data_IF_616210246216
#
_entry.id   IF_616210246216
#
_cell.length_a   1.000
_cell.length_b   1.000
_cell.length_c   1.000
_cell.angle_alpha   90.00
_cell.angle_beta   90.00
_cell.angle_gamma   90.00
#
_symmetry.space_group_name_H-M   'P 1'
#
loop_
_entity.id
_entity.type
_entity.pdbx_description
1 polymer ?
#
# COMPACT_ATOMS: atom_id res chain seq x y z
N UNK A 1 12.32 9.25 7.96
CA UNK A 1 11.57 7.65 7.88
C UNK A 1 9.94 7.77 8.63
N UNK A 2 9.83 8.52 9.42
CA UNK A 2 8.09 8.76 9.92
C UNK A 2 7.10 9.18 8.96
N UNK A 3 7.63 9.91 7.61
CA UNK A 3 6.15 10.23 6.71
C UNK A 3 5.73 8.71 6.12
N UNK A 4 6.84 8.02 5.64
CA UNK A 4 6.54 7.02 4.71
C UNK A 4 6.12 6.06 6.22
N UNK A 5 6.20 6.23 6.87
CA UNK A 5 5.36 5.18 8.49
C UNK A 5 4.31 5.77 7.64
N UNK A 6 3.85 6.77 8.23
CA UNK A 6 2.31 7.44 8.24
C UNK A 6 1.72 7.32 7.50
N UNK A 7 2.50 7.32 5.96
CA UNK A 7 1.42 7.23 4.76
C UNK A 7 1.39 6.11 4.48
N UNK A 8 1.94 4.60 5.06
CA UNK A 8 1.92 3.36 4.91
C UNK A 8 0.90 2.93 5.74
N UNK A 9 0.63 3.75 7.00
CA UNK A 9 -0.18 3.05 8.12
C UNK A 9 -1.85 3.82 7.71
N UNK A 10 -1.60 4.88 7.23
CA UNK A 10 -3.00 5.37 6.38
C UNK A 10 -3.40 4.92 5.61
N UNK A 11 -2.67 4.11 4.28
CA UNK A 11 -3.29 3.04 3.19
C UNK A 11 -3.60 2.11 3.74
N UNK A 12 -2.84 1.24 4.32
CA UNK A 12 -3.55 0.10 5.64
C UNK A 12 -4.70 0.45 5.88
N UNK A 13 -5.02 1.35 7.08
CA UNK A 13 -6.07 1.90 7.58
C UNK A 13 -7.53 1.86 6.50
N UNK A 14 -7.04 2.58 5.36
CA UNK A 14 -7.60 2.96 4.29
C UNK A 14 -8.14 1.61 3.61
N UNK A 15 -7.40 0.47 3.55
CA UNK A 15 -8.18 -1.04 3.11
C UNK A 15 -8.76 -1.78 4.46
N UNK A 16 -8.64 -1.80 5.88
CA UNK A 16 -8.68 -2.15 6.61
C UNK A 16 -10.41 -1.79 7.00
N UNK A 17 -10.57 -0.55 6.51
CA UNK A 17 -12.19 0.61 6.68
C UNK A 17 -12.65 -0.10 5.48
N UNK A 18 -12.17 -0.47 4.38
CA UNK A 18 -13.05 -1.06 3.22
C UNK A 18 -13.41 -2.74 3.76
N UNK A 19 -12.16 -3.23 4.27
CA UNK A 19 -12.66 -4.09 4.49
C UNK A 19 -14.06 -4.13 5.65
N UNK A 20 -13.98 -3.77 6.66
CA UNK A 20 -15.06 -3.17 7.95
C UNK A 20 -16.08 -3.22 7.48
N UNK A 21 -16.37 -1.81 6.78
CA UNK A 21 -17.65 -1.71 6.27
C UNK A 21 -18.04 -2.75 4.80
N UNK A 22 -17.37 -3.44 4.47
CA UNK A 22 -17.60 -4.40 3.21
C UNK A 22 -18.28 -5.64 4.34
N UNK A 23 -17.69 -5.92 5.34
CA UNK A 23 -18.02 -7.03 6.35
C UNK A 23 -19.87 -6.35 7.13
N UNK A 24 -19.55 -5.41 7.65
CA UNK A 24 -20.62 -4.72 8.02
C UNK A 24 -21.96 -5.04 7.07
N UNK A 25 -22.13 -4.00 6.16
CA UNK A 25 -22.36 -4.45 4.94
C UNK A 25 -23.53 -5.56 5.12
N UNK A 26 -22.86 -6.78 5.13
CA UNK A 26 -23.24 -7.62 5.04
C UNK A 26 -23.56 -8.40 6.24
N UNK A 27 -23.40 -8.05 7.58
CA UNK A 27 -23.77 -8.58 8.71
C UNK A 27 -22.95 -9.78 8.91
N UNK A 28 -21.57 -9.81 8.34
CA UNK A 28 -20.61 -10.67 8.67
C UNK A 28 -19.97 -10.28 10.20
N UNK A 29 -20.13 -11.35 11.28
CA UNK A 29 -19.58 -11.52 12.26
C UNK A 29 -18.10 -12.22 12.79
N UNK A 30 -17.71 -12.01 14.43
CA UNK A 30 -16.06 -12.05 14.01
C UNK A 30 -15.27 -10.66 14.55
N UNK A 31 -15.84 -9.41 14.65
CA UNK A 31 -15.74 -8.34 15.18
C UNK A 31 -14.27 -7.75 14.34
N UNK A 32 -13.32 -7.47 14.79
CA UNK A 32 -12.21 -6.93 14.64
C UNK A 32 -11.27 -7.89 13.80
N UNK A 33 -11.38 -9.13 14.27
CA UNK A 33 -10.49 -10.29 13.59
C UNK A 33 -11.09 -10.41 12.50
N UNK A 34 -12.25 -10.53 12.36
CA UNK A 34 -12.95 -10.66 10.99
C UNK A 34 -12.51 -9.72 9.86
N UNK A 35 -12.43 -8.52 10.45
CA UNK A 35 -11.92 -7.75 9.65
C UNK A 35 -10.69 -7.47 8.84
N UNK A 36 -9.50 -7.75 9.77
CA UNK A 36 -8.04 -7.89 9.76
C UNK A 36 -7.85 -9.05 8.81
N UNK A 37 -8.38 -10.34 9.05
CA UNK A 37 -8.65 -11.64 8.00
C UNK A 37 -9.52 -11.30 7.04
N UNK A 38 -10.19 -10.35 6.41
CA UNK A 38 -10.97 -9.93 5.36
C UNK A 38 -10.06 -8.61 4.53
N UNK A 39 -9.25 -7.76 5.16
CA UNK A 39 -8.38 -7.60 4.81
C UNK A 39 -6.68 -7.75 4.03
N UNK A 40 -6.62 -8.93 4.95
CA UNK A 40 -5.07 -9.47 4.85
C UNK A 40 -5.17 -9.49 2.95
N UNK A 41 -5.70 -10.12 2.40
CA UNK A 41 -5.54 -10.23 0.89
C UNK A 41 -5.11 -8.46 0.68
N UNK A 42 -5.75 -7.81 0.30
CA UNK A 42 -5.29 -6.33 -0.22
C UNK A 42 -4.46 -5.70 0.61
N UNK A 43 -4.40 -5.79 1.79
CA UNK A 43 -2.80 -5.58 2.69
C UNK A 43 -1.73 -6.18 2.18
N UNK A 44 -1.79 -7.36 1.91
CA UNK A 44 -0.42 -8.23 0.70
C UNK A 44 -0.47 -7.29 -0.22
N UNK A 45 -1.60 -7.34 -0.99
CA UNK A 45 -1.38 -6.82 -2.61
C UNK A 45 -0.75 -5.50 -2.64
N UNK A 46 -1.31 -5.01 -1.19
CA UNK A 46 -0.88 -3.51 -1.26
C UNK A 46 0.54 -3.09 -1.02
N UNK A 47 0.78 -3.81 -0.23
CA UNK A 47 2.49 -4.12 0.64
C UNK A 47 3.24 -4.42 -0.61
N UNK A 48 3.15 -5.41 -1.22
CA UNK A 48 3.86 -6.19 -2.71
C UNK A 48 3.98 -4.61 -3.74
N UNK A 49 2.56 -4.66 -4.16
CA UNK A 49 2.85 -3.34 -5.09
C UNK A 49 3.37 -2.44 -4.93
N UNK A 50 3.31 -2.23 -3.82
CA UNK A 50 4.13 -0.25 -3.03
C UNK A 50 5.29 -0.68 -2.93
N UNK A 51 5.81 -2.13 -2.66
CA UNK A 51 7.43 -2.34 -2.76
C UNK A 51 7.56 -2.41 -4.04
N UNK A 52 7.12 -2.94 -4.92
CA UNK A 52 7.74 -2.68 -6.86
C UNK A 52 7.61 -1.50 -7.39
N UNK A 53 6.72 -1.11 -6.66
CA UNK A 53 6.66 0.97 -7.22
C UNK A 53 7.06 1.40 -6.99
N UNK A 54 8.25 1.27 -5.42
CA UNK A 54 8.58 2.34 -4.58
C UNK A 54 7.94 2.94 -4.08
N UNK A 55 6.42 3.16 -3.63
CA UNK A 55 5.50 3.97 -3.22
C UNK A 55 6.20 5.11 -2.36
N UNK A 56 6.95 4.60 -1.54
CA UNK A 56 7.08 5.44 -0.25
C UNK A 56 8.49 5.67 -0.42
N UNK A 57 9.10 6.32 -1.86
CA UNK A 57 10.37 6.28 -1.48
C UNK A 57 10.35 8.20 -1.38
N UNK A 58 11.22 8.99 -1.79
CA UNK A 58 11.55 10.25 -0.80
C UNK A 58 10.76 11.30 -2.43
N UNK A 59 10.58 11.04 -3.62
CA UNK A 59 9.77 11.83 -4.33
C UNK A 59 8.20 11.60 -3.96
N UNK A 60 8.01 10.11 -3.70
CA UNK A 60 6.25 9.97 -3.33
C UNK A 60 6.14 10.82 -2.09
N UNK A 61 7.30 10.90 -0.95
CA UNK A 61 7.12 11.77 0.23
C UNK A 61 6.62 12.92 0.37
N UNK A 62 7.38 13.54 -0.80
CA UNK A 62 7.89 14.85 -1.14
C UNK A 62 6.92 15.66 -2.24
N UNK A 63 5.72 14.66 -2.83
CA UNK A 63 4.86 15.00 -3.92
C UNK A 63 3.97 16.07 -2.99
N UNK A 64 3.97 16.94 -3.90
CA UNK A 64 3.18 18.80 -3.31
C UNK A 64 2.19 18.98 -4.71
N UNK A 65 0.91 18.73 -4.28
CA UNK A 65 -0.31 19.07 -4.78
C UNK A 65 -0.99 17.69 -4.87
N UNK A 66 -1.68 17.75 -5.41
CA UNK A 66 -3.40 16.93 -5.29
C UNK A 66 -3.05 15.78 -6.68
N UNK A 67 -2.62 16.78 -7.97
CA UNK A 67 -2.26 16.00 -8.77
C UNK A 67 -1.06 15.08 -8.73
N UNK A 68 -0.43 15.41 -7.95
CA UNK A 68 1.11 14.62 -7.58
C UNK A 68 1.33 13.60 -6.99
N UNK A 69 0.33 13.71 -5.56
CA UNK A 69 0.07 12.66 -4.61
C UNK A 69 -0.81 11.52 -5.30
N UNK A 70 -1.63 11.83 -6.18
CA UNK A 70 -2.41 10.62 -7.40
C UNK A 70 -1.49 9.61 -8.49
N UNK A 71 -0.91 10.61 -8.74
CA UNK A 71 0.03 10.32 -10.05
C UNK A 71 0.53 8.95 -9.22
N UNK A 72 1.53 9.77 -8.09
CA UNK A 72 2.26 9.10 -7.35
C UNK A 72 1.99 7.36 -6.51
N UNK A 73 0.38 7.84 -6.55
CA UNK A 73 -0.58 6.31 -5.74
C UNK A 73 -1.16 5.43 -7.18
N UNK A 74 -1.14 5.86 -8.27
CA UNK A 74 -1.92 5.45 -9.69
C UNK A 74 -1.26 4.05 -10.14
N UNK A 75 0.05 3.99 -9.83
CA UNK A 75 0.69 2.70 -10.30
C UNK A 75 0.57 1.77 -9.07
N UNK A 76 0.81 1.97 -8.18
CA UNK A 76 0.80 1.48 -6.88
C UNK A 76 -0.76 0.67 -6.99
N UNK A 77 -1.47 1.36 -6.82
CA UNK A 77 -3.02 0.77 -6.86
C UNK A 77 -3.67 -0.15 -8.05
N UNK A 78 -3.08 0.12 -9.00
CA UNK A 78 -3.48 -0.58 -10.40
C UNK A 78 -2.74 -1.60 -10.31
N UNK A 79 -1.62 -1.79 -9.43
CA UNK A 79 -0.92 -3.09 -9.35
C UNK A 79 -1.84 -4.12 -7.86
N UNK A 80 -1.97 -3.36 -7.08
CA UNK A 80 -2.48 -3.57 -5.47
C UNK A 80 -3.58 -4.41 -5.63
N UNK A 81 -4.63 -3.63 -6.56
CA UNK A 81 -6.32 -3.87 -6.40
C UNK A 81 -6.13 -5.25 -7.49
N UNK A 82 -5.71 -5.79 -8.70
CA UNK A 82 -6.02 -6.70 -9.06
C UNK A 82 -4.95 -7.71 -8.20
N UNK A 83 -3.92 -7.35 -7.39
CA UNK A 83 -3.02 -8.63 -6.98
C UNK A 83 -3.90 -8.67 -5.44
N UNK A 84 -4.70 -7.93 -4.91
CA UNK A 84 -5.02 -8.14 -3.59
C UNK A 84 -6.64 -9.54 -3.86
N UNK A 85 -7.44 -8.74 -4.94
CA UNK A 85 -8.48 -9.54 -5.56
C UNK A 85 -8.10 -10.91 -5.82
N UNK A 86 -7.07 -10.96 -6.37
CA UNK A 86 -5.98 -12.36 -7.07
C UNK A 86 -6.36 -13.25 -5.31
N UNK A 87 -5.32 -12.66 -4.59
CA UNK A 87 -4.74 -13.34 -3.21
C UNK A 87 -5.97 -13.51 -2.80
N UNK A 88 -7.36 -12.76 -2.96
CA UNK A 88 -8.87 -13.32 -1.92
C UNK A 88 -9.27 -14.38 -2.52
N UNK A 89 -9.33 -14.62 -4.17
CA UNK A 89 -9.94 -15.60 -4.78
C UNK A 89 -8.71 -16.60 -4.37
N UNK A 90 -7.45 -16.64 -4.35
CA UNK A 90 -6.68 -18.16 -4.28
C UNK A 90 -7.16 -18.30 -2.57
N UNK A 91 -7.55 -17.83 -1.53
CA UNK A 91 -8.14 -17.48 0.07
C UNK A 91 -9.08 -18.53 -0.17
N UNK A 92 -10.05 -18.64 -1.22
CA UNK A 92 -11.52 -18.73 -1.49
C UNK A 92 -11.60 -20.42 -2.45
N UNK A 93 -10.20 -20.50 -2.24
CA UNK A 93 -10.06 -21.98 -3.56
C UNK A 93 -10.14 -21.96 -5.02
N UNK A 94 -9.71 -20.69 -5.70
CA UNK A 94 -9.59 -19.89 -7.05
C UNK A 94 -10.56 -19.87 -7.63
N UNK A 95 -12.33 -19.26 -6.65
CA UNK A 95 -13.09 -18.97 -6.98
C UNK A 95 -13.15 -17.32 -7.27
N UNK A 96 -13.58 -17.32 -8.73
CA UNK A 96 -13.46 -15.75 -8.94
C UNK A 96 -14.87 -14.80 -8.26
N UNK A 97 -14.48 -13.62 -7.81
CA UNK A 97 -14.91 -12.75 -7.20
C UNK A 97 -16.52 -12.52 -7.80
N UNK A 98 -17.53 -12.27 -7.33
CA UNK A 98 -18.64 -11.49 -8.34
C UNK A 98 -18.21 -10.35 -8.84
N UNK A 99 -18.84 -9.93 -10.01
CA UNK A 99 -18.65 -8.81 -10.29
C UNK A 99 -18.87 -7.46 -10.10
N UNK A 100 -19.63 -7.06 -9.02
CA UNK A 100 -20.43 -6.22 -8.65
C UNK A 100 -19.03 -5.91 -7.22
N UNK A 101 -18.52 -6.73 -6.66
CA UNK A 101 -17.19 -7.48 -5.16
C UNK A 101 -16.27 -6.58 -6.11
N UNK A 102 -15.98 -6.85 -7.38
CA UNK A 102 -14.52 -6.52 -7.99
C UNK A 102 -14.70 -4.77 -8.31
N UNK A 103 -16.33 -4.35 -9.33
CA UNK A 103 -16.12 -3.35 -9.26
C UNK A 103 -16.18 -1.74 -7.98
N UNK A 104 -16.79 -2.84 -6.66
CA UNK A 104 -16.74 -2.11 -5.48
C UNK A 104 -15.75 -1.61 -4.86
N UNK A 105 -14.51 -2.94 -4.89
CA UNK A 105 -13.11 -3.09 -4.67
C UNK A 105 -12.66 -2.22 -5.36
N UNK A 106 -12.07 -2.01 -6.50
CA UNK A 106 -11.84 -1.19 -7.19
C UNK A 106 -12.13 0.57 -7.20
N UNK A 107 -13.32 0.81 -7.01
CA UNK A 107 -13.57 1.96 -6.84
C UNK A 107 -13.53 2.53 -5.33
N UNK A 108 -13.54 2.00 -4.35
CA UNK A 108 -13.79 2.05 -3.06
C UNK A 108 -12.44 2.44 -2.41
N UNK A 109 -11.32 1.02 -2.86
CA UNK A 109 -10.31 0.89 -1.92
C UNK A 109 -9.42 2.48 -3.61
N UNK A 110 -9.61 2.63 -4.29
CA UNK A 110 -9.32 3.71 -4.94
C UNK A 110 -9.42 5.18 -4.64
N UNK A 111 -10.63 5.41 -4.11
CA UNK A 111 -11.23 6.52 -3.41
C UNK A 111 -10.43 6.59 -1.81
N UNK A 112 -10.47 5.61 -1.21
CA UNK A 112 -10.16 5.52 0.14
C UNK A 112 -8.38 6.21 0.12
N UNK A 113 -7.95 4.97 -0.23
CA UNK A 113 -6.29 5.35 -0.69
C UNK A 113 -6.45 6.48 -1.17
N UNK A 114 -6.77 6.81 -2.51
CA UNK A 114 -6.50 8.40 -2.69
C UNK A 114 -6.57 9.56 -1.58
N UNK A 115 -8.14 9.14 -1.03
CA UNK A 115 -8.38 10.33 -0.48
C UNK A 115 -7.63 10.31 0.66
N UNK A 116 -6.62 9.24 1.20
CA UNK A 116 -6.21 9.30 2.57
C UNK A 116 -4.29 10.05 2.11
N UNK A 117 -3.95 10.05 0.71
CA UNK A 117 -3.11 10.37 0.47
C UNK A 117 -3.34 12.07 0.13
N UNK A 118 -4.47 12.28 -0.50
CA UNK A 118 -4.42 13.56 -0.55
C UNK A 118 -4.76 13.98 0.71
N UNK A 119 -5.33 13.87 2.07
CA UNK A 119 -5.31 14.56 3.31
C UNK A 119 -3.98 14.33 3.70
N UNK A 120 -2.95 13.47 3.73
CA UNK A 120 -1.86 13.40 4.14
C UNK A 120 -1.39 14.48 3.29
N UNK A 121 -0.85 14.67 2.23
CA UNK A 121 -0.01 16.11 1.41
C UNK A 121 -0.54 17.24 2.21
N UNK A 122 -2.22 17.61 2.86
CA UNK A 122 -2.68 19.19 3.02
C UNK A 122 -2.17 18.84 4.14
N UNK A 123 -1.96 17.31 5.53
CA UNK A 123 -2.01 17.68 6.87
C UNK A 123 -0.42 17.51 7.02
N UNK A 124 0.24 16.94 6.46
CA UNK A 124 1.21 16.76 7.16
C UNK A 124 2.50 17.86 6.33
N UNK A 125 3.60 18.38 8.01
CA UNK A 125 4.31 19.91 7.71
C UNK A 125 5.15 19.05 6.87
N UNK A 126 5.20 20.48 5.76
CA UNK A 126 6.42 20.76 4.99
C UNK A 126 7.69 20.81 5.33
N UNK A 127 8.78 20.22 4.93
CA UNK A 127 10.16 20.40 5.08
C UNK A 127 10.65 20.76 3.91
N UNK A 128 11.40 21.77 3.68
CA UNK A 128 11.95 21.94 2.20
C UNK A 128 13.02 21.27 2.32
N UNK A 129 13.96 21.48 3.35
CA UNK A 129 15.03 20.49 3.71
C UNK A 129 14.99 19.00 3.26
N UNK A 130 13.96 18.48 3.46
CA UNK A 130 13.93 16.84 3.29
C UNK A 130 14.33 16.65 1.75
N UNK A 131 13.45 17.46 0.49
CA UNK A 131 13.81 17.69 -0.73
C UNK A 131 15.05 17.63 -1.43
N UNK A 132 15.70 18.89 -0.89
CA UNK A 132 16.65 19.55 -1.51
C UNK A 132 18.10 18.88 -0.86
N UNK A 133 17.98 18.33 -0.20
CA UNK A 133 19.68 16.72 0.17
C UNK A 133 20.10 16.35 -1.47
N UNK A 134 20.73 16.95 -1.91
CA UNK A 134 22.12 16.38 -2.91
C UNK A 134 22.72 15.21 -2.76
N UNK A 135 22.73 13.81 -3.00
CA UNK A 135 23.62 13.02 -2.32
C UNK A 135 23.77 12.24 -1.33
N UNK A 136 22.80 10.71 -2.21
CA UNK A 136 23.41 9.68 -2.08
C UNK A 136 22.47 8.12 -2.27
N UNK A 137 22.14 8.01 -3.43
CA UNK A 137 21.93 6.59 -4.34
C UNK A 137 22.09 5.86 -3.29
N UNK A 138 21.86 5.53 -2.27
CA UNK A 138 21.83 4.23 -1.87
C UNK A 138 20.22 3.89 -0.60
N UNK A 139 19.21 3.74 -1.76
CA UNK A 139 18.42 2.82 -0.71
C UNK A 139 18.77 1.36 -0.33
N UNK A 140 18.90 1.23 0.42
CA UNK A 140 19.30 -0.22 0.85
C UNK A 140 17.98 -1.49 0.29
N UNK A 141 18.65 -1.54 -0.55
CA UNK A 141 18.07 -3.12 -1.30
C UNK A 141 17.79 -4.08 -0.43
N UNK A 142 16.87 -4.83 -0.22
CA UNK A 142 16.64 -6.11 0.29
C UNK A 142 17.18 -6.87 0.07
N UNK A 143 18.36 -6.44 -1.32
CA UNK A 143 19.27 -7.96 -1.97
C UNK A 143 20.45 -7.74 -1.58
N UNK A 144 21.27 -6.20 -1.18
CA UNK A 144 22.25 -6.28 -0.61
C UNK A 144 22.61 -7.02 0.88
N UNK A 145 21.35 -6.99 1.62
CA UNK A 145 21.64 -8.15 2.45
C UNK A 145 22.12 -9.39 2.17
N UNK A 146 21.11 -9.80 0.81
CA UNK A 146 21.28 -11.14 0.21
C UNK A 146 22.77 -11.33 -0.41
N UNK A 147 23.44 -10.42 -0.90
CA UNK A 147 24.50 -10.56 -1.30
C UNK A 147 25.68 -10.26 -0.54
N UNK A 148 25.68 -9.40 0.89
CA UNK A 148 26.32 -9.38 2.22
C UNK A 148 26.22 -11.11 2.63
N UNK A 149 24.83 -11.80 2.69
CA UNK A 149 24.86 -13.08 3.42
C UNK A 149 25.95 -14.02 1.65
N UNK A 150 25.44 -13.96 1.01
CA UNK A 150 26.39 -14.65 -0.30
C UNK A 150 27.97 -14.58 -0.22
N UNK A 151 28.35 -13.23 0.27
CA UNK A 151 29.57 -12.66 0.37
C UNK A 151 30.36 -13.28 1.16
N UNK A 152 29.70 -13.56 2.20
CA UNK A 152 30.40 -14.31 3.88
C UNK A 152 30.76 -15.61 3.52
N UNK A 153 29.36 -16.12 2.85
CA UNK A 153 29.74 -17.33 2.62
C UNK A 153 31.52 -18.08 1.48
N UNK A 154 31.50 -17.09 0.81
CA UNK A 154 32.87 -17.55 -0.27
C UNK A 154 33.71 -16.84 0.58
N UNK A 155 34.27 -16.45 1.70
CA UNK A 155 35.26 -16.26 2.30
C UNK A 155 36.09 -17.27 3.12
N UNK A 156 35.23 -18.25 3.27
CA UNK A 156 35.86 -19.43 3.98
C UNK A 156 36.13 -20.58 3.11
#
# INVERSE_FOLDING_TARGET
>A
RDRAVALACGDAAALLAFAAAGRGSHAEGGGLLGAVLTALPFLLGWAAAAYATRAYDVDARTARGAKEALVAAAPTWALAAPLGIGLRAVGKGFVAPPAPFVAVTLVATALLVGGWRLAYDRLAPYDPAAGAAPGSGRSGNAFELFDLLGGLTKRW
#
